data_IF_301497119829
#
_entry.id   IF_301497119829
#
_cell.length_a   1.000
_cell.length_b   1.000
_cell.length_c   1.000
_cell.angle_alpha   90.00
_cell.angle_beta   90.00
_cell.angle_gamma   90.00
#
_symmetry.space_group_name_H-M   'P 1'
#
loop_
_entity.id
_entity.type
_entity.pdbx_description
1 polymer ?
2 polymer ?
3 non-polymer ?
4 non-polymer ?
5 non-polymer ?
6 non-polymer ?
7 water ?
#
# COMPACT_ATOMS: atom_id res chain seq x y z
N UNK A 1 -12.77 6.91 3.89
CA UNK A 1 -11.84 7.84 4.56
C UNK A 1 -12.64 8.94 5.26
N UNK A 2 -12.44 9.11 6.57
CA UNK A 2 -13.12 10.15 7.39
C UNK A 2 -12.11 11.26 7.68
N UNK A 3 -12.51 12.50 7.44
CA UNK A 3 -11.75 13.70 7.76
C UNK A 3 -10.56 14.01 6.86
N UNK A 4 -10.60 13.48 5.64
CA UNK A 4 -9.56 13.72 4.64
C UNK A 4 -10.00 14.73 3.60
N UNK A 5 -9.51 14.58 2.39
CA UNK A 5 -9.86 15.47 1.29
C UNK A 5 -9.88 14.66 0.01
N UNK A 6 -10.44 15.22 -1.06
CA UNK A 6 -10.41 14.51 -2.35
C UNK A 6 -8.93 14.45 -2.81
N UNK A 7 -8.46 13.26 -3.27
CA UNK A 7 -7.11 13.18 -3.82
C UNK A 7 -7.21 13.78 -5.24
N UNK A 8 -6.51 14.92 -5.55
CA UNK A 8 -6.62 15.48 -6.91
C UNK A 8 -6.34 14.40 -7.96
N UNK A 9 -7.18 14.34 -8.99
CA UNK A 9 -7.08 13.32 -10.05
C UNK A 9 -5.64 13.18 -10.59
N UNK A 10 -5.09 11.97 -10.47
CA UNK A 10 -3.73 11.67 -10.91
C UNK A 10 -2.68 11.78 -9.81
N UNK A 11 -3.05 12.27 -8.60
CA UNK A 11 -2.07 12.40 -7.50
C UNK A 11 -1.94 11.12 -6.65
N UNK A 12 -2.81 10.10 -6.85
CA UNK A 12 -2.74 8.81 -6.15
C UNK A 12 -2.71 7.76 -7.29
N UNK A 13 -1.71 7.80 -8.20
CA UNK A 13 -1.80 6.96 -9.40
C UNK A 13 -1.61 5.46 -9.22
N UNK A 14 -1.21 5.02 -8.04
CA UNK A 14 -1.03 3.59 -7.70
C UNK A 14 -2.27 3.00 -7.04
N UNK A 15 -3.27 3.83 -6.69
CA UNK A 15 -4.50 3.33 -6.05
C UNK A 15 -5.24 2.35 -6.95
N UNK A 16 -5.68 1.22 -6.40
CA UNK A 16 -6.47 0.23 -7.17
C UNK A 16 -7.89 0.19 -6.56
N UNK A 17 -8.91 -0.02 -7.39
CA UNK A 17 -10.28 -0.27 -6.93
C UNK A 17 -10.57 -1.72 -7.31
N UNK A 18 -10.92 -2.53 -6.32
CA UNK A 18 -11.27 -3.92 -6.57
C UNK A 18 -12.81 -4.02 -6.61
N UNK A 19 -13.33 -4.74 -7.61
CA UNK A 19 -14.77 -4.96 -7.83
C UNK A 19 -15.07 -6.45 -7.86
N UNK A 20 -16.25 -6.84 -7.35
CA UNK A 20 -16.75 -8.23 -7.45
C UNK A 20 -18.19 -8.12 -8.01
N UNK A 21 -18.45 -8.70 -9.21
CA UNK A 21 -19.74 -8.59 -9.91
C UNK A 21 -20.11 -7.09 -10.13
N UNK A 22 -19.10 -6.25 -10.38
CA UNK A 22 -19.27 -4.81 -10.59
C UNK A 22 -19.48 -3.96 -9.34
N UNK A 23 -19.55 -4.58 -8.16
CA UNK A 23 -19.76 -3.85 -6.92
C UNK A 23 -18.43 -3.58 -6.20
N UNK A 24 -18.29 -2.42 -5.57
CA UNK A 24 -17.10 -2.03 -4.79
C UNK A 24 -16.79 -3.08 -3.73
N UNK A 25 -15.55 -3.61 -3.72
CA UNK A 25 -15.13 -4.58 -2.73
C UNK A 25 -14.10 -4.03 -1.73
N UNK A 26 -12.98 -3.51 -2.26
CA UNK A 26 -11.82 -3.10 -1.46
C UNK A 26 -10.92 -2.21 -2.31
N UNK A 27 -9.85 -1.70 -1.68
CA UNK A 27 -8.79 -0.98 -2.36
C UNK A 27 -7.60 -1.91 -2.54
N UNK A 28 -6.54 -1.39 -3.17
CA UNK A 28 -5.31 -2.12 -3.41
C UNK A 28 -4.23 -1.15 -3.85
N UNK A 29 -2.98 -1.65 -4.02
CA UNK A 29 -1.85 -0.83 -4.46
C UNK A 29 -1.10 -1.50 -5.61
N UNK A 30 -0.93 -0.77 -6.72
CA UNK A 30 -0.16 -1.29 -7.85
C UNK A 30 1.35 -1.18 -7.49
N UNK A 31 2.16 -2.27 -7.64
CA UNK A 31 3.59 -2.19 -7.29
C UNK A 31 4.50 -2.39 -8.52
N UNK A 32 3.91 -2.80 -9.66
CA UNK A 32 4.56 -2.88 -10.99
C UNK A 32 3.41 -3.08 -12.00
N UNK A 33 3.67 -3.43 -13.27
CA UNK A 33 2.56 -3.49 -14.24
C UNK A 33 1.64 -4.70 -14.09
N UNK A 34 2.03 -5.77 -13.37
CA UNK A 34 1.11 -6.90 -13.27
C UNK A 34 0.68 -7.28 -11.83
N UNK A 35 1.33 -6.71 -10.81
CA UNK A 35 1.08 -7.11 -9.42
C UNK A 35 0.43 -6.02 -8.57
N UNK A 36 -0.55 -6.42 -7.74
CA UNK A 36 -1.32 -5.57 -6.82
C UNK A 36 -1.24 -6.14 -5.40
N UNK A 37 -1.02 -5.28 -4.42
CA UNK A 37 -1.00 -5.71 -3.01
C UNK A 37 -2.32 -5.23 -2.41
N UNK A 38 -3.02 -6.12 -1.70
CA UNK A 38 -4.29 -5.81 -1.02
C UNK A 38 -4.31 -6.50 0.36
N UNK A 39 -5.50 -6.58 1.02
CA UNK A 39 -5.65 -7.23 2.33
C UNK A 39 -6.24 -8.62 2.12
N UNK A 40 -5.72 -9.64 2.83
CA UNK A 40 -6.30 -11.00 2.74
C UNK A 40 -7.80 -11.02 3.08
N UNK A 41 -8.24 -10.21 4.09
CA UNK A 41 -9.64 -10.23 4.56
C UNK A 41 -10.64 -9.79 3.49
N UNK A 42 -10.17 -9.07 2.44
CA UNK A 42 -11.04 -8.66 1.33
C UNK A 42 -11.65 -9.85 0.62
N UNK A 43 -11.00 -11.03 0.71
CA UNK A 43 -11.43 -12.22 -0.05
C UNK A 43 -12.12 -13.32 0.77
N UNK A 44 -12.43 -13.05 2.05
CA UNK A 44 -13.05 -14.03 2.95
C UNK A 44 -14.41 -14.53 2.46
N UNK A 45 -15.21 -13.66 1.82
CA UNK A 45 -16.57 -13.99 1.40
C UNK A 45 -16.73 -14.18 -0.10
N UNK A 46 -15.62 -14.28 -0.86
CA UNK A 46 -15.71 -14.45 -2.31
C UNK A 46 -16.05 -15.90 -2.70
N UNK A 47 -17.08 -16.05 -3.54
CA UNK A 47 -17.49 -17.34 -4.13
C UNK A 47 -17.27 -17.25 -5.64
N UNK A 48 -17.53 -16.06 -6.23
CA UNK A 48 -17.35 -15.77 -7.67
C UNK A 48 -15.94 -15.28 -7.98
N UNK A 49 -14.91 -16.16 -7.84
CA UNK A 49 -13.49 -15.84 -8.10
C UNK A 49 -13.20 -15.33 -9.51
N UNK A 50 -14.01 -15.73 -10.51
CA UNK A 50 -13.84 -15.32 -11.90
C UNK A 50 -14.44 -13.94 -12.21
N UNK A 51 -15.17 -13.33 -11.24
CA UNK A 51 -15.77 -12.01 -11.41
C UNK A 51 -15.03 -10.89 -10.65
N UNK A 52 -13.76 -11.13 -10.26
CA UNK A 52 -12.93 -10.18 -9.54
C UNK A 52 -12.22 -9.29 -10.56
N UNK A 53 -12.41 -7.96 -10.46
CA UNK A 53 -11.82 -6.99 -11.39
C UNK A 53 -11.00 -5.96 -10.63
N UNK A 54 -9.83 -5.57 -11.17
CA UNK A 54 -9.00 -4.48 -10.60
C UNK A 54 -9.08 -3.31 -11.58
N UNK A 55 -9.35 -2.10 -11.07
CA UNK A 55 -9.43 -0.92 -11.91
C UNK A 55 -8.31 0.03 -11.48
N UNK A 56 -7.48 0.45 -12.45
CA UNK A 56 -6.39 1.42 -12.29
C UNK A 56 -6.79 2.71 -12.97
N UNK A 57 -6.22 3.84 -12.53
CA UNK A 57 -6.52 5.13 -13.15
C UNK A 57 -7.90 5.67 -12.81
N UNK A 58 -8.53 5.07 -11.79
CA UNK A 58 -9.87 5.47 -11.34
C UNK A 58 -9.80 6.70 -10.45
N UNK A 59 -10.85 7.54 -10.51
CA UNK A 59 -10.92 8.73 -9.67
C UNK A 59 -12.39 8.95 -9.22
N UNK A 60 -13.30 9.18 -10.20
CA UNK A 60 -14.72 9.46 -9.96
C UNK A 60 -15.57 8.28 -10.43
N UNK A 61 -16.30 7.65 -9.49
CA UNK A 61 -17.10 6.45 -9.81
C UNK A 61 -18.35 6.71 -10.65
N UNK A 62 -18.75 7.97 -10.77
CA UNK A 62 -19.97 8.29 -11.49
C UNK A 62 -19.76 8.48 -12.99
N UNK A 63 -18.50 8.65 -13.42
CA UNK A 63 -18.19 8.98 -14.82
C UNK A 63 -17.00 8.19 -15.36
N UNK A 64 -17.05 7.81 -16.64
CA UNK A 64 -15.91 7.18 -17.32
C UNK A 64 -15.19 8.30 -18.08
N UNK A 65 -13.93 8.64 -17.73
CA UNK A 65 -13.22 9.71 -18.47
C UNK A 65 -12.15 9.21 -19.46
N UNK A 66 -11.96 7.89 -19.56
CA UNK A 66 -10.98 7.32 -20.48
C UNK A 66 -9.63 6.95 -19.88
N UNK A 67 -9.34 7.38 -18.66
CA UNK A 67 -8.06 7.05 -17.98
C UNK A 67 -8.13 5.74 -17.23
N UNK A 68 -9.35 5.20 -17.00
CA UNK A 68 -9.55 3.94 -16.27
C UNK A 68 -9.04 2.76 -17.09
N UNK A 69 -8.41 1.79 -16.43
CA UNK A 69 -7.96 0.56 -17.06
C UNK A 69 -8.45 -0.59 -16.20
N UNK A 70 -9.27 -1.50 -16.77
CA UNK A 70 -9.81 -2.65 -16.02
C UNK A 70 -9.06 -3.92 -16.40
N UNK A 71 -8.76 -4.76 -15.41
CA UNK A 71 -8.12 -6.05 -15.63
C UNK A 71 -8.76 -7.12 -14.74
N UNK A 72 -8.88 -8.33 -15.26
CA UNK A 72 -9.33 -9.48 -14.47
C UNK A 72 -8.21 -9.89 -13.55
N UNK A 73 -8.56 -10.32 -12.32
CA UNK A 73 -7.56 -10.80 -11.34
C UNK A 73 -7.40 -12.30 -11.61
N UNK A 74 -6.21 -12.70 -12.07
CA UNK A 74 -5.89 -14.09 -12.41
C UNK A 74 -5.56 -14.92 -11.19
N UNK A 75 -4.94 -14.30 -10.17
CA UNK A 75 -4.52 -15.03 -8.98
C UNK A 75 -4.58 -14.18 -7.74
N UNK A 76 -5.02 -14.76 -6.60
CA UNK A 76 -5.04 -14.14 -5.28
C UNK A 76 -4.18 -15.05 -4.38
N UNK A 77 -3.04 -14.54 -3.88
CA UNK A 77 -2.07 -15.27 -3.06
C UNK A 77 -2.09 -14.74 -1.65
N UNK A 78 -2.40 -15.62 -0.71
CA UNK A 78 -2.54 -15.32 0.70
C UNK A 78 -1.55 -16.15 1.55
N UNK A 79 -0.93 -15.58 2.61
CA UNK A 79 0.01 -16.38 3.43
C UNK A 79 -0.71 -17.50 4.17
N UNK A 80 -0.02 -18.65 4.32
CA UNK A 80 -0.57 -19.83 5.03
C UNK A 80 -0.97 -19.52 6.46
N UNK A 81 -0.35 -18.48 7.07
CA UNK A 81 -0.57 -18.12 8.48
C UNK A 81 -1.83 -17.27 8.71
N UNK A 82 -2.44 -16.74 7.63
CA UNK A 82 -3.66 -15.96 7.73
C UNK A 82 -4.85 -16.90 8.01
N UNK A 83 -5.68 -16.55 8.99
CA UNK A 83 -6.88 -17.31 9.35
C UNK A 83 -8.11 -16.46 8.99
N UNK A 84 -9.01 -16.92 8.09
CA UNK A 84 -10.21 -16.11 7.75
C UNK A 84 -11.01 -15.66 8.97
N UNK A 85 -11.40 -14.39 8.94
CA UNK A 85 -12.18 -13.78 10.01
C UNK A 85 -11.37 -13.19 11.14
N UNK A 86 -10.02 -13.35 11.10
CA UNK A 86 -9.12 -12.83 12.13
C UNK A 86 -8.24 -11.67 11.57
N UNK A 87 -7.37 -11.10 12.41
CA UNK A 87 -6.58 -9.91 12.05
C UNK A 87 -5.14 -10.15 11.57
N UNK A 88 -4.45 -11.19 12.08
CA UNK A 88 -3.02 -11.38 11.77
C UNK A 88 -2.71 -11.75 10.33
N UNK A 89 -1.54 -11.30 9.81
CA UNK A 89 -1.04 -11.60 8.44
C UNK A 89 -2.05 -11.17 7.37
N UNK A 90 -2.61 -9.95 7.51
CA UNK A 90 -3.66 -9.45 6.62
C UNK A 90 -3.11 -8.87 5.32
N UNK A 91 -2.63 -9.75 4.42
CA UNK A 91 -2.02 -9.32 3.15
C UNK A 91 -2.39 -10.29 2.02
N UNK A 92 -2.55 -9.77 0.81
CA UNK A 92 -2.83 -10.58 -0.38
C UNK A 92 -2.02 -10.02 -1.52
N UNK A 93 -1.50 -10.90 -2.37
CA UNK A 93 -0.76 -10.49 -3.57
C UNK A 93 -1.56 -10.95 -4.80
N UNK A 94 -1.91 -10.01 -5.66
CA UNK A 94 -2.78 -10.26 -6.80
C UNK A 94 -2.06 -10.16 -8.09
N UNK A 95 -2.21 -11.20 -8.94
CA UNK A 95 -1.63 -11.20 -10.29
C UNK A 95 -2.74 -10.80 -11.28
N UNK A 96 -2.49 -9.74 -12.07
CA UNK A 96 -3.44 -9.32 -13.10
C UNK A 96 -3.31 -10.23 -14.32
N UNK A 97 -4.43 -10.48 -15.04
CA UNK A 97 -4.45 -11.37 -16.20
C UNK A 97 -3.58 -10.81 -17.36
N UNK A 98 -3.56 -9.49 -17.52
CA UNK A 98 -2.75 -8.77 -18.51
C UNK A 98 -2.20 -7.53 -17.82
N UNK A 99 -0.96 -7.10 -18.12
CA UNK A 99 -0.42 -5.91 -17.45
C UNK A 99 -1.23 -4.66 -17.74
N UNK A 100 -1.22 -3.71 -16.81
CA UNK A 100 -1.77 -2.38 -17.06
C UNK A 100 -0.70 -1.61 -17.86
N UNK A 101 -1.13 -0.55 -18.57
CA UNK A 101 -0.21 0.30 -19.34
C UNK A 101 0.12 1.51 -18.45
N UNK A 102 1.41 1.78 -18.19
CA UNK A 102 1.74 2.95 -17.37
C UNK A 102 1.50 4.24 -18.15
N UNK A 103 0.84 5.20 -17.49
CA UNK A 103 0.45 6.51 -18.07
C UNK A 103 0.61 7.57 -16.98
N UNK A 104 0.30 8.86 -17.28
CA UNK A 104 0.36 9.88 -16.22
C UNK A 104 -0.62 9.55 -15.08
N UNK A 105 -1.68 8.75 -15.36
CA UNK A 105 -2.71 8.39 -14.35
C UNK A 105 -2.56 6.97 -13.73
N UNK A 106 -1.61 6.16 -14.23
CA UNK A 106 -1.40 4.78 -13.74
C UNK A 106 0.10 4.57 -13.53
N UNK A 107 0.53 4.54 -12.27
CA UNK A 107 1.96 4.45 -11.91
C UNK A 107 2.09 3.56 -10.69
N UNK A 108 3.05 2.62 -10.65
CA UNK A 108 3.22 1.81 -9.44
C UNK A 108 3.83 2.56 -8.25
N UNK A 109 3.48 2.14 -7.04
CA UNK A 109 4.12 2.64 -5.82
C UNK A 109 5.38 1.76 -5.61
N UNK A 110 6.51 2.31 -5.07
CA UNK A 110 7.71 1.46 -4.87
C UNK A 110 7.51 0.49 -3.72
N UNK A 111 7.77 -0.80 -3.95
CA UNK A 111 7.78 -1.77 -2.85
C UNK A 111 9.24 -1.67 -2.34
N UNK A 112 9.48 -1.24 -1.08
CA UNK A 112 10.88 -1.05 -0.64
C UNK A 112 11.55 -2.33 -0.24
N UNK A 113 12.90 -2.30 -0.06
CA UNK A 113 13.64 -3.40 0.53
C UNK A 113 13.33 -3.40 2.01
N UNK A 114 13.39 -4.58 2.68
CA UNK A 114 13.10 -4.74 4.10
C UNK A 114 13.97 -3.83 5.00
N UNK A 115 15.31 -3.85 4.81
CA UNK A 115 16.26 -3.05 5.62
C UNK A 115 15.95 -1.56 5.54
N UNK A 116 15.77 -1.04 4.34
CA UNK A 116 15.42 0.37 4.14
C UNK A 116 14.08 0.72 4.82
N UNK A 117 13.09 -0.19 4.68
CA UNK A 117 11.78 0.04 5.31
C UNK A 117 11.82 0.01 6.85
N UNK A 118 12.56 -0.94 7.42
CA UNK A 118 12.67 -1.06 8.89
C UNK A 118 13.54 0.04 9.53
N UNK A 119 14.69 0.36 8.90
CA UNK A 119 15.67 1.31 9.42
C UNK A 119 15.34 2.76 9.14
N UNK A 120 14.64 3.06 8.03
CA UNK A 120 14.39 4.44 7.63
C UNK A 120 12.90 4.79 7.52
N UNK A 121 12.14 4.06 6.67
CA UNK A 121 10.72 4.39 6.44
C UNK A 121 9.85 4.31 7.69
N UNK A 122 10.14 3.34 8.56
CA UNK A 122 9.40 3.11 9.80
C UNK A 122 9.44 4.32 10.75
N UNK A 123 10.42 5.24 10.57
CA UNK A 123 10.60 6.46 11.39
C UNK A 123 10.11 7.73 10.73
N UNK A 124 9.53 7.65 9.51
CA UNK A 124 8.93 8.81 8.87
C UNK A 124 7.56 8.92 9.58
N UNK A 125 7.29 10.05 10.26
CA UNK A 125 6.07 10.17 11.06
C UNK A 125 4.76 10.05 10.28
N UNK A 126 4.54 10.91 9.29
CA UNK A 126 3.31 10.94 8.53
C UNK A 126 3.36 10.19 7.23
N UNK A 127 2.20 9.60 6.87
CA UNK A 127 2.03 8.85 5.63
C UNK A 127 0.60 9.03 5.15
N UNK A 128 0.35 8.77 3.86
CA UNK A 128 -0.99 8.96 3.30
C UNK A 128 -1.74 7.66 3.18
N UNK A 129 -3.04 7.67 3.50
CA UNK A 129 -3.94 6.50 3.37
C UNK A 129 -5.08 6.95 2.47
N UNK A 130 -5.57 6.07 1.56
CA UNK A 130 -6.55 6.52 0.57
C UNK A 130 -7.57 5.44 0.19
N UNK A 131 -8.73 5.86 -0.30
CA UNK A 131 -9.76 4.94 -0.77
C UNK A 131 -11.12 5.58 -1.02
N UNK A 132 -12.07 4.75 -1.52
CA UNK A 132 -13.44 5.17 -1.78
C UNK A 132 -14.38 4.65 -0.66
N UNK A 133 -13.85 4.49 0.54
CA UNK A 133 -14.59 4.00 1.70
C UNK A 133 -15.52 5.05 2.29
N UNK A 134 -16.11 4.72 3.45
CA UNK A 134 -17.08 5.55 4.17
C UNK A 134 -16.54 6.92 4.49
N UNK A 135 -17.34 7.96 4.24
CA UNK A 135 -16.99 9.35 4.58
C UNK A 135 -17.29 9.64 6.05
N UNK A 136 -18.10 8.76 6.69
CA UNK A 136 -18.52 8.84 8.10
C UNK A 136 -18.79 7.44 8.59
N UNK A 137 -18.66 7.20 9.90
CA UNK A 137 -19.05 5.93 10.50
C UNK A 137 -20.57 5.80 10.29
N UNK A 138 -21.01 4.63 9.75
CA UNK A 138 -22.42 4.35 9.45
C UNK A 138 -22.98 5.30 8.37
N UNK A 139 -22.08 5.82 7.51
CA UNK A 139 -22.43 6.72 6.43
C UNK A 139 -22.12 6.19 5.04
N UNK A 140 -22.44 6.99 4.02
CA UNK A 140 -22.22 6.65 2.62
C UNK A 140 -20.72 6.59 2.26
N UNK A 141 -20.38 5.77 1.25
CA UNK A 141 -19.00 5.69 0.70
C UNK A 141 -18.81 6.85 -0.29
N UNK A 142 -17.55 7.20 -0.60
CA UNK A 142 -17.18 8.32 -1.48
C UNK A 142 -17.29 8.02 -2.96
N UNK A 143 -17.72 9.01 -3.77
CA UNK A 143 -17.75 8.87 -5.23
C UNK A 143 -16.40 9.29 -5.85
N UNK A 144 -15.63 10.16 -5.15
CA UNK A 144 -14.29 10.56 -5.59
C UNK A 144 -13.23 10.02 -4.62
N UNK A 145 -12.07 9.61 -5.15
CA UNK A 145 -11.00 9.07 -4.33
C UNK A 145 -10.59 10.07 -3.24
N UNK A 146 -10.55 9.61 -1.98
CA UNK A 146 -10.17 10.45 -0.84
C UNK A 146 -8.78 10.05 -0.31
N UNK A 147 -8.07 11.01 0.32
CA UNK A 147 -6.74 10.79 0.89
C UNK A 147 -6.65 11.48 2.24
N UNK A 148 -5.86 10.90 3.14
CA UNK A 148 -5.68 11.39 4.51
C UNK A 148 -4.23 11.20 4.99
N UNK A 149 -3.66 12.24 5.64
CA UNK A 149 -2.31 12.16 6.24
C UNK A 149 -2.48 11.68 7.69
N UNK A 150 -1.77 10.61 8.07
CA UNK A 150 -1.86 9.99 9.42
C UNK A 150 -0.48 9.77 10.03
N UNK A 151 -0.30 10.03 11.34
CA UNK A 151 1.00 9.72 11.98
C UNK A 151 1.04 8.28 12.50
N UNK A 152 2.24 7.68 12.43
CA UNK A 152 2.50 6.31 12.87
C UNK A 152 2.95 6.37 14.32
N UNK A 153 2.56 5.34 15.09
CA UNK A 153 2.91 5.19 16.48
C UNK A 153 3.70 3.92 16.72
N UNK A 154 4.57 3.94 17.75
CA UNK A 154 5.28 2.75 18.16
C UNK A 154 4.20 1.91 18.87
N UNK A 155 4.25 0.57 18.77
CA UNK A 155 3.19 -0.27 19.34
C UNK A 155 3.00 -0.06 20.86
N UNK A 156 4.09 0.15 21.65
CA UNK A 156 3.98 0.44 23.09
C UNK A 156 3.11 1.70 23.29
N UNK A 157 3.35 2.75 22.47
CA UNK A 157 2.61 4.01 22.47
C UNK A 157 1.14 3.87 22.03
N UNK A 158 0.86 2.98 21.04
CA UNK A 158 -0.52 2.74 20.60
C UNK A 158 -1.34 2.10 21.74
N UNK A 159 -0.76 1.08 22.41
CA UNK A 159 -1.40 0.35 23.52
C UNK A 159 -1.71 1.24 24.73
N UNK A 160 -0.80 2.18 25.07
CA UNK A 160 -1.01 3.09 26.21
C UNK A 160 -2.02 4.22 25.88
N UNK A 161 -2.09 4.66 24.60
CA UNK A 161 -2.99 5.73 24.17
C UNK A 161 -4.41 5.26 23.85
N UNK A 162 -4.62 3.94 23.76
CA UNK A 162 -5.92 3.36 23.43
C UNK A 162 -6.79 3.07 24.66
N UNK A 163 -8.12 3.22 24.50
CA UNK A 163 -9.14 2.98 25.53
C UNK A 163 -9.30 1.48 25.82
N UNK A 168 -10.80 -6.74 22.55
CA UNK A 168 -9.88 -6.16 21.55
C UNK A 168 -8.66 -7.06 21.34
N UNK A 169 -8.29 -7.40 20.08
CA UNK A 169 -7.11 -8.27 19.89
C UNK A 169 -5.78 -7.53 20.04
N UNK A 170 -4.69 -8.29 20.03
CA UNK A 170 -3.33 -7.77 20.17
C UNK A 170 -2.88 -7.08 18.88
N UNK A 171 -1.91 -6.18 19.00
CA UNK A 171 -1.26 -5.54 17.87
C UNK A 171 0.06 -6.34 17.78
N UNK A 172 0.17 -7.19 16.74
CA UNK A 172 1.33 -8.08 16.59
C UNK A 172 2.49 -7.39 15.90
N UNK A 173 3.61 -8.08 15.74
CA UNK A 173 4.76 -7.56 15.01
C UNK A 173 4.49 -7.44 13.49
N UNK A 174 3.33 -7.97 13.01
CA UNK A 174 2.90 -7.92 11.61
C UNK A 174 1.90 -6.78 11.34
N UNK A 175 1.79 -5.84 12.31
CA UNK A 175 0.87 -4.70 12.27
C UNK A 175 1.55 -3.45 12.82
N UNK A 176 0.93 -2.29 12.59
CA UNK A 176 1.30 -1.03 13.26
C UNK A 176 0.05 -0.16 13.34
N UNK A 177 0.00 0.74 14.33
CA UNK A 177 -1.09 1.71 14.49
C UNK A 177 -0.73 2.99 13.78
N UNK A 178 -1.74 3.67 13.26
CA UNK A 178 -1.58 5.00 12.70
C UNK A 178 -2.91 5.74 12.75
N UNK A 179 -2.84 7.04 12.94
CA UNK A 179 -4.03 7.89 12.95
C UNK A 179 -4.19 8.72 14.21
N UNK A 180 -5.45 8.93 14.61
CA UNK A 180 -5.83 9.80 15.73
C UNK A 180 -6.82 9.12 16.67
N UNK A 181 -6.72 9.40 17.98
CA UNK A 181 -7.62 8.84 18.99
C UNK A 181 -8.79 9.77 19.35
N UNK A 182 -8.88 10.95 18.73
CA UNK A 182 -9.93 11.93 19.03
C UNK A 182 -11.19 11.79 18.14
N UNK A 183 -11.26 10.71 17.37
CA UNK A 183 -12.38 10.39 16.49
C UNK A 183 -12.63 11.29 15.30
N UNK A 184 -11.63 12.04 14.87
CA UNK A 184 -11.81 12.98 13.76
C UNK A 184 -11.36 12.46 12.39
N UNK A 185 -10.30 11.61 12.36
CA UNK A 185 -9.66 11.16 11.11
C UNK A 185 -9.27 9.68 11.12
N UNK A 186 -9.65 8.93 10.09
CA UNK A 186 -9.31 7.50 10.02
C UNK A 186 -9.59 6.95 8.62
N UNK A 187 -9.11 5.73 8.36
CA UNK A 187 -9.51 5.00 7.15
C UNK A 187 -10.66 4.09 7.68
N UNK A 188 -11.58 3.64 6.79
CA UNK A 188 -12.78 2.85 7.12
C UNK A 188 -12.76 1.47 6.48
N UNK A 189 -13.75 0.61 6.82
CA UNK A 189 -13.83 -0.74 6.23
C UNK A 189 -13.81 -0.75 4.70
N UNK A 190 -14.47 0.23 4.05
CA UNK A 190 -14.50 0.32 2.58
C UNK A 190 -13.17 0.70 1.95
N UNK A 191 -12.21 1.16 2.77
CA UNK A 191 -10.84 1.48 2.33
C UNK A 191 -9.92 0.27 2.47
N UNK A 192 -10.40 -0.83 3.11
CA UNK A 192 -9.64 -2.07 3.35
C UNK A 192 -8.82 -2.46 2.11
N UNK A 193 -7.55 -2.81 2.34
CA UNK A 193 -6.65 -3.24 1.25
C UNK A 193 -5.88 -2.12 0.58
N UNK A 194 -6.29 -0.88 0.81
CA UNK A 194 -5.67 0.29 0.19
C UNK A 194 -4.29 0.62 0.73
N UNK A 195 -3.55 1.53 0.06
CA UNK A 195 -2.19 1.88 0.51
C UNK A 195 -2.07 2.80 1.73
N UNK A 196 -0.98 2.62 2.48
CA UNK A 196 -0.45 3.50 3.49
C UNK A 196 0.95 3.77 2.84
N UNK A 197 1.10 4.94 2.22
CA UNK A 197 2.25 5.33 1.40
C UNK A 197 3.13 6.37 2.12
N UNK A 198 4.45 6.13 2.12
CA UNK A 198 5.44 6.96 2.83
C UNK A 198 6.40 7.67 1.88
N UNK A 199 6.55 9.00 2.03
CA UNK A 199 7.46 9.81 1.21
C UNK A 199 8.84 9.90 1.85
N UNK A 200 9.90 9.65 1.05
CA UNK A 200 11.29 9.73 1.53
C UNK A 200 12.19 10.18 0.40
N UNK A 201 12.84 11.33 0.58
CA UNK A 201 13.75 11.94 -0.39
C UNK A 201 13.20 11.94 -1.85
N UNK A 202 11.97 12.42 -2.00
CA UNK A 202 11.35 12.64 -3.29
C UNK A 202 10.62 11.47 -3.93
N UNK A 203 10.53 10.32 -3.22
CA UNK A 203 9.88 9.10 -3.75
C UNK A 203 8.93 8.49 -2.73
N UNK A 204 7.79 7.90 -3.22
CA UNK A 204 6.79 7.28 -2.36
C UNK A 204 6.97 5.76 -2.32
N UNK A 205 6.79 5.16 -1.12
CA UNK A 205 6.94 3.71 -0.90
C UNK A 205 5.76 3.08 -0.18
N UNK A 206 5.53 1.77 -0.42
CA UNK A 206 4.47 1.06 0.30
C UNK A 206 4.96 0.61 1.67
N UNK A 207 4.32 1.11 2.75
CA UNK A 207 4.65 0.70 4.12
C UNK A 207 3.51 -0.02 4.87
N UNK A 208 2.27 0.22 4.47
CA UNK A 208 1.15 -0.41 5.18
C UNK A 208 -0.02 -0.75 4.28
N UNK A 209 -0.97 -1.54 4.81
CA UNK A 209 -2.21 -1.88 4.09
C UNK A 209 -3.37 -1.59 5.06
N UNK A 210 -4.40 -0.86 4.61
CA UNK A 210 -5.63 -0.60 5.44
C UNK A 210 -6.17 -1.97 5.88
N UNK A 211 -6.15 -2.24 7.19
CA UNK A 211 -6.50 -3.58 7.66
C UNK A 211 -7.73 -3.65 8.60
N UNK A 212 -7.62 -3.11 9.83
CA UNK A 212 -8.72 -3.21 10.80
C UNK A 212 -8.75 -2.07 11.83
N UNK A 213 -9.79 -2.08 12.66
CA UNK A 213 -10.00 -1.10 13.71
C UNK A 213 -11.30 -1.39 14.45
N UNK A 214 -11.60 -0.57 15.47
CA UNK A 214 -12.82 -0.75 16.28
C UNK A 214 -13.77 0.40 15.98
N UNK A 215 -14.49 0.31 14.84
CA UNK A 215 -15.41 1.34 14.36
C UNK A 215 -14.60 2.46 13.74
N UNK A 216 -15.04 3.05 12.59
CA UNK A 216 -14.33 4.12 11.89
C UNK A 216 -14.31 5.43 12.66
N UNK A 217 -13.13 6.02 12.89
CA UNK A 217 -12.91 7.30 13.56
C UNK A 217 -13.65 7.33 14.93
N UNK A 218 -13.49 6.25 15.71
CA UNK A 218 -14.12 6.20 17.03
C UNK A 218 -13.11 6.65 18.06
N UNK A 219 -13.54 7.52 18.99
CA UNK A 219 -12.67 8.05 20.05
C UNK A 219 -12.00 6.93 20.85
N UNK A 220 -10.72 7.12 21.16
CA UNK A 220 -9.92 6.17 21.94
C UNK A 220 -9.30 5.04 21.13
N UNK A 221 -9.51 5.03 19.79
CA UNK A 221 -9.00 3.95 18.92
C UNK A 221 -8.27 4.48 17.71
N UNK A 222 -7.20 3.79 17.31
CA UNK A 222 -6.40 4.14 16.13
C UNK A 222 -6.70 3.14 15.01
N UNK A 223 -6.32 3.48 13.79
CA UNK A 223 -6.41 2.55 12.66
C UNK A 223 -5.26 1.57 12.76
N UNK A 224 -5.48 0.29 12.37
CA UNK A 224 -4.43 -0.74 12.41
C UNK A 224 -4.10 -1.17 10.96
N UNK A 225 -2.78 -1.20 10.64
CA UNK A 225 -2.30 -1.44 9.26
C UNK A 225 -1.38 -2.64 9.21
N UNK A 226 -1.44 -3.43 8.11
CA UNK A 226 -0.51 -4.56 7.96
C UNK A 226 0.92 -4.00 7.80
N UNK A 227 1.90 -4.54 8.53
CA UNK A 227 3.29 -4.06 8.47
C UNK A 227 3.98 -4.73 7.27
N UNK A 228 3.93 -4.05 6.12
CA UNK A 228 4.41 -4.58 4.83
C UNK A 228 5.89 -5.01 4.85
N UNK A 229 6.75 -4.33 5.64
CA UNK A 229 8.20 -4.67 5.72
C UNK A 229 8.45 -6.14 6.10
N UNK A 230 7.51 -6.76 6.85
CA UNK A 230 7.61 -8.17 7.25
C UNK A 230 7.41 -9.14 6.09
N UNK A 231 6.84 -8.66 4.97
CA UNK A 231 6.44 -9.48 3.82
C UNK A 231 7.25 -9.27 2.56
N UNK A 232 8.27 -8.39 2.58
CA UNK A 232 9.06 -8.10 1.36
C UNK A 232 9.63 -9.34 0.67
N UNK A 233 10.34 -10.19 1.43
CA UNK A 233 10.95 -11.40 0.86
C UNK A 233 9.88 -12.35 0.34
N UNK A 234 8.76 -12.51 1.10
CA UNK A 234 7.64 -13.38 0.74
C UNK A 234 7.04 -12.91 -0.61
N UNK A 235 6.80 -11.60 -0.75
CA UNK A 235 6.27 -11.00 -1.98
C UNK A 235 7.22 -11.16 -3.16
N UNK A 236 8.52 -10.83 -2.97
CA UNK A 236 9.52 -10.91 -4.04
C UNK A 236 9.64 -12.32 -4.63
N UNK A 237 9.65 -13.34 -3.76
CA UNK A 237 9.75 -14.73 -4.19
C UNK A 237 8.53 -15.13 -5.01
N UNK A 238 7.33 -14.74 -4.57
CA UNK A 238 6.12 -15.05 -5.31
C UNK A 238 6.07 -14.34 -6.66
N UNK A 239 6.57 -13.09 -6.73
CA UNK A 239 6.55 -12.37 -8.02
C UNK A 239 7.50 -12.99 -9.05
N UNK A 240 8.47 -13.78 -8.59
CA UNK A 240 9.41 -14.50 -9.48
C UNK A 240 8.86 -15.90 -9.88
N UNK A 241 7.70 -16.32 -9.32
CA UNK A 241 7.12 -17.65 -9.56
C UNK A 241 6.18 -17.73 -10.75
N UNK A 242 6.01 -18.93 -11.30
CA UNK A 242 5.08 -19.16 -12.40
C UNK A 242 3.64 -19.24 -11.91
N UNK A 243 2.68 -18.69 -12.69
CA UNK A 243 1.27 -18.84 -12.34
C UNK A 243 0.86 -20.32 -12.18
N UNK A 244 -0.08 -20.60 -11.24
CA UNK A 244 -0.62 -21.93 -10.95
C UNK A 244 -2.12 -21.94 -11.27
N UNK A 245 -2.71 -23.06 -11.78
CA UNK A 245 -4.16 -23.06 -12.05
C UNK A 245 -5.00 -22.79 -10.80
N UNK A 246 -6.14 -22.13 -10.97
CA UNK A 246 -7.04 -21.77 -9.88
C UNK A 246 -6.69 -20.39 -9.34
N UNK A 247 -7.69 -19.56 -9.06
CA UNK A 247 -7.49 -18.18 -8.61
C UNK A 247 -6.81 -18.12 -7.23
N UNK A 248 -7.43 -18.69 -6.21
CA UNK A 248 -6.86 -18.64 -4.86
C UNK A 248 -5.66 -19.56 -4.65
N UNK A 249 -4.55 -19.00 -4.14
CA UNK A 249 -3.36 -19.78 -3.77
C UNK A 249 -2.96 -19.45 -2.32
N UNK A 250 -2.78 -20.47 -1.47
CA UNK A 250 -2.25 -20.24 -0.13
C UNK A 250 -0.76 -20.58 -0.21
N UNK A 251 0.12 -19.64 0.15
CA UNK A 251 1.57 -19.85 0.02
C UNK A 251 2.20 -19.84 1.38
N UNK A 252 3.19 -20.73 1.66
CA UNK A 252 3.81 -20.75 2.98
C UNK A 252 4.42 -19.43 3.40
N UNK A 253 4.22 -19.12 4.67
CA UNK A 253 4.83 -17.95 5.28
C UNK A 253 5.49 -18.45 6.57
N UNK A 254 6.77 -18.12 6.82
CA UNK A 254 7.66 -17.22 6.07
C UNK A 254 8.10 -17.72 4.68
N UNK B 1 26.87 1.74 9.03
CA UNK B 1 26.74 3.04 8.33
C UNK B 1 25.29 3.25 7.84
N UNK B 2 24.66 2.18 7.29
CA UNK B 2 23.29 2.22 6.78
C UNK B 2 22.23 2.51 7.83
N UNK B 3 22.49 2.12 9.10
CA UNK B 3 21.57 2.35 10.21
C UNK B 3 21.39 3.85 10.52
N UNK B 4 22.45 4.66 10.28
CA UNK B 4 22.49 6.10 10.54
C UNK B 4 22.22 6.94 9.28
N UNK B 5 21.11 7.71 9.31
CA UNK B 5 20.64 8.60 8.23
C UNK B 5 20.67 7.91 6.84
N UNK B 6 20.30 6.61 6.83
CA UNK B 6 20.23 5.76 5.63
C UNK B 6 21.60 5.66 4.91
N UNK B 7 22.69 5.85 5.68
CA UNK B 7 24.07 5.84 5.17
C UNK B 7 24.33 6.93 4.15
N UNK B 8 23.47 7.96 4.13
CA UNK B 8 23.50 9.07 3.18
C UNK B 8 22.84 8.72 1.84
N UNK B 9 22.39 7.46 1.66
CA UNK B 9 21.76 7.00 0.42
C UNK B 9 20.38 7.63 0.18
N UNK B 10 20.04 7.91 -1.09
CA UNK B 10 18.70 8.40 -1.43
C UNK B 10 17.66 7.26 -1.31
N UNK B 11 18.05 6.04 -1.70
CA UNK B 11 17.18 4.86 -1.66
C UNK B 11 17.75 3.74 -0.79
N UNK B 12 18.32 2.67 -1.38
CA UNK B 12 18.79 1.51 -0.61
C UNK B 12 20.25 1.62 -0.22
N UNK B 13 20.61 0.98 0.90
CA UNK B 13 21.96 1.00 1.47
C UNK B 13 22.42 -0.41 1.84
N UNK B 14 23.64 -0.79 1.43
CA UNK B 14 24.28 -2.07 1.77
C UNK B 14 25.59 -1.81 2.49
N UNK B 15 25.77 -2.43 3.67
CA UNK B 15 27.00 -2.34 4.48
C UNK B 15 27.99 -3.39 4.00
N UNK B 16 29.28 -3.04 3.93
CA UNK B 16 30.32 -3.97 3.49
C UNK B 16 31.45 -4.17 4.51
N UNK B 17 32.24 -5.25 4.32
CA UNK B 17 33.37 -5.67 5.17
C UNK B 17 34.31 -4.48 5.44
N UNK B 18 34.09 -3.84 6.58
CA UNK B 18 34.84 -2.66 7.01
C UNK B 18 33.98 -1.41 7.07
N UNK B 19 34.58 -0.24 6.77
CA UNK B 19 33.89 1.05 6.77
C UNK B 19 33.33 1.40 5.36
N UNK B 20 33.09 0.36 4.54
CA UNK B 20 32.56 0.48 3.18
C UNK B 20 31.03 0.45 3.18
N UNK B 21 30.42 1.22 2.26
CA UNK B 21 28.98 1.36 2.09
C UNK B 21 28.69 1.51 0.59
N UNK B 22 27.65 0.80 0.08
CA UNK B 22 27.20 0.93 -1.29
C UNK B 22 25.69 1.32 -1.30
N UNK B 23 25.35 2.41 -2.01
CA UNK B 23 23.94 2.80 -2.19
C UNK B 23 23.47 2.09 -3.43
N UNK B 24 22.16 1.80 -3.48
CA UNK B 24 21.56 1.15 -4.63
C UNK B 24 20.19 1.81 -4.89
N UNK B 25 19.57 1.48 -6.04
CA UNK B 25 18.29 2.07 -6.41
C UNK B 25 17.31 0.97 -6.78
N UNK B 26 16.02 1.30 -6.74
CA UNK B 26 14.95 0.42 -7.19
C UNK B 26 15.08 0.32 -8.73
N UNK B 27 14.52 -0.75 -9.34
CA UNK B 27 14.46 -0.89 -10.79
C UNK B 27 13.82 0.38 -11.37
N UNK B 28 14.27 0.82 -12.55
CA UNK B 28 13.74 2.02 -13.18
C UNK B 28 14.50 3.30 -12.77
N UNK B 29 15.60 3.10 -12.03
CA UNK B 29 16.50 4.18 -11.57
C UNK B 29 17.98 3.72 -11.68
N UNK B 30 18.91 4.70 -11.83
CA UNK B 30 20.36 4.43 -11.83
C UNK B 30 21.03 5.36 -10.84
N UNK B 31 22.13 4.89 -10.24
CA UNK B 31 22.90 5.62 -9.23
C UNK B 31 23.83 6.62 -9.91
N UNK B 32 23.85 7.86 -9.41
CA UNK B 32 24.71 8.90 -9.97
C UNK B 32 26.14 8.72 -9.46
N UNK B 33 27.10 9.45 -10.08
CA UNK B 33 28.55 9.37 -9.72
C UNK B 33 28.85 9.83 -8.28
N UNK B 34 27.90 10.56 -7.63
CA UNK B 34 28.07 10.93 -6.22
C UNK B 34 27.96 9.67 -5.31
N UNK B 35 27.45 8.58 -5.89
CA UNK B 35 27.30 7.31 -5.20
C UNK B 35 26.15 7.25 -4.22
N UNK B 36 25.29 8.26 -4.22
CA UNK B 36 24.16 8.31 -3.28
C UNK B 36 22.80 8.57 -3.98
N UNK B 37 22.77 9.40 -5.03
CA UNK B 37 21.53 9.83 -5.71
C UNK B 37 21.06 8.83 -6.75
N UNK B 38 19.72 8.73 -6.89
CA UNK B 38 19.02 7.88 -7.85
C UNK B 38 18.29 8.76 -8.86
N UNK B 39 18.52 8.51 -10.14
CA UNK B 39 17.84 9.24 -11.21
C UNK B 39 16.96 8.26 -12.06
N UNK B 40 15.75 8.65 -12.48
CA UNK B 40 14.92 7.73 -13.30
C UNK B 40 15.57 7.39 -14.65
N UNK B 41 15.39 6.15 -15.08
CA UNK B 41 15.87 5.69 -16.39
C UNK B 41 14.69 5.38 -17.31
N UNK B 42 13.45 5.40 -16.74
CA UNK B 42 12.21 5.07 -17.47
C UNK B 42 11.25 6.25 -17.40
N UNK B 43 10.21 6.24 -18.26
CA UNK B 43 9.21 7.30 -18.33
C UNK B 43 8.37 7.37 -17.06
N UNK B 44 7.96 6.20 -16.50
CA UNK B 44 7.09 6.14 -15.31
C UNK B 44 7.74 5.36 -14.17
N UNK B 45 8.79 5.96 -13.53
CA UNK B 45 9.43 5.27 -12.41
C UNK B 45 8.46 5.13 -11.25
N UNK B 46 8.64 4.09 -10.44
CA UNK B 46 7.76 3.88 -9.28
C UNK B 46 7.85 5.06 -8.29
N UNK B 47 6.74 5.33 -7.58
CA UNK B 47 6.70 6.29 -6.49
C UNK B 47 6.88 7.75 -6.84
N UNK B 48 6.72 8.10 -8.13
CA UNK B 48 6.78 9.50 -8.61
C UNK B 48 5.43 9.82 -9.24
N UNK B 49 4.94 11.04 -9.04
CA UNK B 49 3.63 11.48 -9.54
C UNK B 49 3.79 12.36 -10.78
N UNK B 50 3.51 11.82 -12.00
CA UNK B 50 3.75 12.57 -13.24
C UNK B 50 3.17 13.98 -13.32
N UNK B 51 1.91 14.19 -12.91
CA UNK B 51 1.31 15.54 -13.01
C UNK B 51 2.04 16.54 -12.09
N UNK B 52 2.69 16.07 -11.01
CA UNK B 52 3.47 16.93 -10.12
C UNK B 52 4.90 17.12 -10.64
N UNK B 53 5.48 16.08 -11.25
CA UNK B 53 6.84 16.10 -11.82
C UNK B 53 6.94 17.01 -13.03
N UNK B 54 5.91 17.01 -13.88
CA UNK B 54 5.84 17.79 -15.12
C UNK B 54 5.60 19.29 -14.86
N UNK B 55 5.12 19.65 -13.64
CA UNK B 55 4.89 21.03 -13.21
C UNK B 55 6.23 21.78 -13.01
#
# INVERSE_FOLDING_TARGET
IVGGKVCPKGECPWQVLLLVNGAQLCGGTLINTIWVVSAAHCFDKIKNWRNLIAVLGEHDLSEHDGDEQSRRVAQVIIPSTYVPGTTNHDIALLRLHQPVVLTDHVVPLCLPERTFSERTLAFVRFSLVSGWGQLLDRGATALELMVLNVPRLMTQDCLQQSRKVGDSPNITEYMFCAGYSDGSKDSCKGDSGGPHATHYRGTWYLTGIVSWGQGCATVGHFGVYTRVSQYIEWLQKLMRSEPRPGVLLRAPFP
ICVNENGGCEQYCSDHTGTKRSCRCHEGYSLLADGVSCTPTVEYPCGKIPILEKR
#
